data_IF_927195004112
#
_entry.id   IF_927195004112
#
_cell.length_a   1.000
_cell.length_b   1.000
_cell.length_c   1.000
_cell.angle_alpha   90.00
_cell.angle_beta   90.00
_cell.angle_gamma   90.00
#
_symmetry.space_group_name_H-M   'P 1'
#
loop_
_entity.id
_entity.type
_entity.pdbx_description
1 polymer ?
#
# COMPACT_ATOMS: atom_id res chain seq x y z
N UNK A 1 55.66 21.06 1.51
CA UNK A 1 56.23 19.47 0.96
C UNK A 1 55.17 18.79 0.12
N UNK A 2 55.81 18.02 -1.01
CA UNK A 2 55.94 17.09 -2.04
C UNK A 2 55.29 15.85 -1.46
N UNK A 3 54.88 14.82 -1.98
CA UNK A 3 54.50 14.68 -3.54
C UNK A 3 52.87 13.98 -3.69
N UNK A 4 52.31 14.40 -4.87
CA UNK A 4 52.19 14.17 -6.15
C UNK A 4 53.00 13.03 -6.15
N UNK A 5 51.45 11.36 -6.52
CA UNK A 5 52.09 10.76 -7.01
C UNK A 5 51.18 10.11 -8.22
N UNK A 6 51.57 10.70 -9.72
CA UNK A 6 51.79 9.98 -10.79
C UNK A 6 51.97 8.86 -10.90
N UNK A 7 50.73 7.43 -11.23
CA UNK A 7 51.53 6.49 -12.01
C UNK A 7 50.37 6.26 -13.21
N UNK A 8 50.80 6.29 -13.95
CA UNK A 8 50.97 5.42 -15.49
C UNK A 8 49.59 4.58 -15.61
N UNK A 9 48.64 5.18 -16.65
CA UNK A 9 48.29 4.13 -18.20
C UNK A 9 49.19 3.33 -18.69
N UNK A 10 48.97 2.59 -18.81
CA UNK A 10 48.94 0.80 -19.53
C UNK A 10 47.59 0.31 -20.07
N UNK A 11 47.81 0.61 -21.57
CA UNK A 11 46.24 0.22 -22.58
C UNK A 11 47.18 -1.40 -22.52
N UNK A 12 46.63 -2.04 -22.37
CA UNK A 12 47.17 -3.53 -23.24
C UNK A 12 46.05 -3.97 -23.78
N UNK A 13 45.99 -3.84 -25.29
CA UNK A 13 44.91 -4.02 -26.06
C UNK A 13 45.32 -5.67 -26.42
N UNK A 14 44.68 -6.90 -26.15
CA UNK A 14 44.53 -8.43 -26.46
C UNK A 14 43.71 -8.71 -26.78
N UNK A 15 43.59 -8.82 -28.14
CA UNK A 15 42.29 -9.19 -28.42
C UNK A 15 42.69 -10.95 -28.92
N UNK A 16 41.23 -11.41 -27.65
CA UNK A 16 41.74 -12.94 -27.02
C UNK A 16 39.98 -13.24 -27.52
N UNK A 17 39.88 -14.26 -28.97
CA UNK A 17 38.32 -15.05 -29.45
C UNK A 17 38.57 -16.03 -28.34
N UNK A 18 37.70 -16.28 -27.01
CA UNK A 18 37.92 -16.75 -26.55
C UNK A 18 36.36 -17.29 -25.97
N UNK A 19 35.85 -18.76 -25.25
CA UNK A 19 34.52 -19.16 -25.50
C UNK A 19 34.05 -18.25 -23.94
N UNK A 20 33.67 -17.74 -24.39
CA UNK A 20 32.53 -16.79 -22.83
C UNK A 20 31.45 -17.96 -22.24
N UNK A 21 32.35 -18.20 -20.99
CA UNK A 21 32.03 -19.00 -20.11
C UNK A 21 31.20 -18.36 -18.92
N UNK A 22 29.81 -18.35 -19.14
CA UNK A 22 29.02 -17.57 -18.38
C UNK A 22 29.00 -18.16 -16.79
N UNK A 23 30.29 -17.19 -15.95
CA UNK A 23 29.82 -17.27 -14.88
C UNK A 23 28.49 -16.97 -14.33
N UNK A 24 27.77 -18.13 -13.69
CA UNK A 24 26.92 -17.55 -12.96
C UNK A 24 27.04 -17.00 -11.70
N UNK A 25 26.47 -15.76 -11.65
CA UNK A 25 27.07 -14.77 -10.53
C UNK A 25 25.64 -15.10 -9.48
N UNK A 26 26.14 -15.61 -8.12
CA UNK A 26 25.51 -16.41 -7.20
C UNK A 26 23.81 -15.04 -7.30
N UNK A 27 22.90 -15.55 -7.09
CA UNK A 27 21.91 -14.26 -7.26
C UNK A 27 21.69 -13.73 -5.59
N UNK A 28 21.75 -12.51 -6.05
CA UNK A 28 21.86 -11.51 -4.46
C UNK A 28 20.66 -12.66 -3.63
N UNK A 29 21.01 -12.68 -1.84
CA UNK A 29 19.97 -13.40 -1.25
C UNK A 29 18.61 -13.18 -1.19
N UNK A 30 17.87 -13.91 -1.80
CA UNK A 30 16.13 -13.67 -1.68
C UNK A 30 16.20 -13.39 -0.44
N UNK A 31 15.73 -12.24 -0.09
CA UNK A 31 15.39 -11.82 1.16
C UNK A 31 14.61 -12.67 1.92
N UNK A 32 14.23 -13.50 2.90
CA UNK A 32 12.86 -14.39 3.12
C UNK A 32 11.79 -13.55 3.53
N UNK A 33 10.64 -14.28 2.64
CA UNK A 33 9.50 -13.78 2.77
C UNK A 33 8.72 -13.45 4.00
N UNK A 34 8.86 -11.89 4.39
CA UNK A 34 8.71 -11.13 5.43
C UNK A 34 7.43 -11.82 5.85
N UNK A 35 7.14 -12.65 6.93
CA UNK A 35 5.61 -12.99 7.25
C UNK A 35 4.74 -11.84 7.35
N UNK A 36 3.59 -11.69 6.49
CA UNK A 36 2.41 -10.46 6.41
C UNK A 36 1.19 -10.87 7.19
N UNK A 37 0.73 -10.41 8.24
CA UNK A 37 -0.46 -10.12 9.21
C UNK A 37 -0.86 -9.66 8.24
N UNK A 38 -2.55 -11.15 7.35
CA UNK A 38 -3.56 -11.13 7.13
C UNK A 38 -4.61 -11.51 7.40
N UNK A 39 -5.60 -10.44 7.01
CA UNK A 39 -6.56 -10.65 8.73
C UNK A 39 -7.82 -11.88 8.02
N UNK A 40 -7.87 -12.73 8.57
CA UNK A 40 -9.04 -13.77 8.22
C UNK A 40 -10.06 -13.13 7.36
N UNK A 41 -10.65 -14.35 6.58
CA UNK A 41 -11.00 -13.56 5.43
C UNK A 41 -12.55 -12.95 5.86
N UNK A 42 -13.43 -12.87 7.09
CA UNK A 42 -14.04 -12.49 7.36
C UNK A 42 -14.11 -11.23 8.27
N UNK A 43 -12.95 -10.93 8.06
CA UNK A 43 -12.50 -9.76 9.20
C UNK A 43 -11.76 -8.69 7.86
N UNK A 44 -11.96 -8.63 6.82
CA UNK A 44 -11.74 -8.52 5.70
C UNK A 44 -12.23 -7.58 5.26
N UNK A 45 -11.79 -6.02 4.83
CA UNK A 45 -12.46 -4.59 4.49
C UNK A 45 -13.57 -5.17 3.25
N UNK A 46 -15.21 -4.74 3.46
CA UNK A 46 -15.82 -5.26 2.49
C UNK A 46 -15.54 -3.69 1.83
N UNK A 47 -15.09 -3.85 0.60
CA UNK A 47 -15.19 -2.51 0.11
C UNK A 47 -16.51 -1.79 -0.45
N UNK A 48 -17.74 -2.88 -0.16
CA UNK A 48 -18.87 -2.15 -0.91
C UNK A 48 -19.33 -1.61 0.14
N UNK A 49 -18.63 -2.28 1.42
CA UNK A 49 -19.62 -1.69 2.91
C UNK A 49 -18.40 -0.44 3.60
N UNK A 50 -17.77 0.35 2.67
CA UNK A 50 -16.96 0.83 3.49
C UNK A 50 -18.04 2.34 3.34
N UNK A 51 -18.42 2.76 4.50
CA UNK A 51 -18.97 4.36 4.77
C UNK A 51 -17.72 5.43 5.19
N UNK A 52 -17.11 5.01 5.66
CA UNK A 52 -15.96 6.24 5.96
C UNK A 52 -14.51 6.01 6.01
N UNK A 53 -13.75 7.28 5.71
CA UNK A 53 -12.11 6.95 5.32
C UNK A 53 -11.27 7.68 5.60
N UNK A 54 -10.53 7.83 6.02
CA UNK A 54 -9.58 9.22 6.39
C UNK A 54 -8.31 8.93 6.12
N UNK A 55 -7.62 9.94 5.29
CA UNK A 55 -6.22 9.66 4.71
C UNK A 55 -5.38 10.43 6.16
N UNK A 56 -4.72 9.89 6.91
CA UNK A 56 -3.86 10.44 8.35
C UNK A 56 -2.46 11.28 7.98
N UNK A 57 -2.15 10.32 6.66
CA UNK A 57 -0.18 10.56 6.55
C UNK A 57 -0.59 9.87 4.84
N UNK A 58 0.73 10.49 4.21
CA UNK A 58 1.61 9.55 3.08
C UNK A 58 0.94 8.06 2.90
N UNK A 59 1.15 7.37 3.93
CA UNK A 59 1.50 6.01 4.18
C UNK A 59 0.28 4.95 4.90
N UNK A 60 -0.32 6.38 5.26
CA UNK A 60 -1.62 5.57 6.48
C UNK A 60 -3.04 6.28 5.81
N UNK A 61 -4.38 4.72 5.93
CA UNK A 61 -5.50 5.33 5.72
C UNK A 61 -6.30 4.41 7.18
N UNK A 62 -7.40 5.25 6.99
CA UNK A 62 -8.13 4.34 8.30
C UNK A 62 -9.33 4.54 7.72
N UNK A 63 -9.88 3.03 7.95
CA UNK A 63 -11.16 3.11 6.89
C UNK A 63 -12.33 2.16 7.90
N UNK A 64 -13.49 2.92 7.94
CA UNK A 64 -14.69 1.95 8.82
C UNK A 64 -15.81 1.36 7.82
N UNK A 65 -16.37 0.35 7.88
CA UNK A 65 -17.30 -0.55 7.48
C UNK A 65 -18.09 -0.57 8.51
N UNK A 66 -19.39 -0.24 8.46
CA UNK A 66 -20.56 -0.12 8.91
C UNK A 66 -20.09 0.46 10.57
N UNK A 67 -20.92 -0.18 11.53
CA UNK A 67 -20.83 0.41 12.88
C UNK A 67 -19.54 -0.03 13.66
N UNK A 68 -19.39 -1.04 13.71
CA UNK A 68 -18.45 -1.54 14.75
C UNK A 68 -16.81 -1.84 13.88
N UNK A 69 -16.57 -2.49 12.41
CA UNK A 69 -15.60 -2.79 12.17
C UNK A 69 -14.58 -1.38 11.42
N UNK A 70 -13.49 -1.16 12.16
CA UNK A 70 -12.80 -0.03 11.88
C UNK A 70 -11.00 -0.79 11.64
N UNK A 71 -10.72 -0.03 10.54
CA UNK A 71 -8.85 -0.12 10.36
C UNK A 71 -8.01 0.43 10.33
N UNK A 72 -7.23 -0.02 10.41
CA UNK A 72 -5.49 0.96 9.74
C UNK A 72 -4.99 0.13 8.66
N UNK A 73 -5.07 0.96 7.44
CA UNK A 73 -3.82 0.48 5.70
C UNK A 73 -3.22 1.01 6.19
N UNK A 74 -2.22 0.27 6.65
CA UNK A 74 -0.44 1.24 6.12
C UNK A 74 0.11 0.42 4.51
N UNK A 75 0.60 1.99 3.80
CA UNK A 75 0.82 1.61 2.69
C UNK A 75 2.13 1.42 2.14
N UNK A 76 2.72 0.39 1.52
CA UNK A 76 4.19 0.59 0.94
C UNK A 76 5.54 1.11 0.71
N UNK A 77 4.87 2.83 0.23
CA UNK A 77 4.98 3.79 -0.07
C UNK A 77 4.51 4.77 0.53
N UNK A 78 5.15 5.75 -0.24
CA UNK A 78 5.12 7.16 0.13
C UNK A 78 3.96 7.80 -1.03
N UNK A 79 2.47 8.18 -0.71
CA UNK A 79 1.16 8.13 -1.49
C UNK A 79 1.51 10.03 -1.24
N UNK A 80 2.19 10.80 -1.62
CA UNK A 80 1.77 12.24 -1.41
C UNK A 80 0.78 12.26 -2.15
N UNK A 81 -0.13 11.94 -3.14
CA UNK A 81 -1.15 12.61 -4.07
C UNK A 81 -2.69 11.74 -3.44
N UNK A 82 -2.68 10.96 -2.28
CA UNK A 82 -3.13 10.47 -1.83
C UNK A 82 -4.62 11.38 -1.26
N UNK A 83 -5.89 11.54 -1.44
CA UNK A 83 -6.35 12.12 -1.18
C UNK A 83 -6.53 13.75 -1.72
N UNK A 84 -5.44 14.02 -2.22
CA UNK A 84 -5.56 15.59 -3.17
C UNK A 84 -6.59 15.69 -4.17
N UNK A 85 -7.00 16.91 -4.51
CA UNK A 85 -7.81 16.85 -5.46
C UNK A 85 -9.31 16.26 -5.21
N UNK A 86 -9.89 15.56 -5.98
CA UNK A 86 -11.14 14.85 -5.36
C UNK A 86 -10.82 13.76 -4.72
N UNK A 87 -11.47 14.35 -3.24
CA UNK A 87 -11.26 12.99 -2.00
C UNK A 87 -11.72 11.98 -2.39
N UNK A 88 -11.52 11.24 -3.22
CA UNK A 88 -12.39 9.96 -3.70
C UNK A 88 -10.90 9.02 -3.64
N UNK A 89 -10.87 8.11 -3.04
CA UNK A 89 -10.28 6.78 -2.73
C UNK A 89 -10.80 5.61 -3.19
N UNK A 90 -10.26 4.49 -3.88
CA UNK A 90 -10.87 3.38 -4.26
C UNK A 90 -10.04 2.12 -4.13
N UNK A 91 -10.42 1.07 -3.09
CA UNK A 91 -9.94 0.11 -2.51
C UNK A 91 -9.62 -1.36 -4.02
N UNK A 92 -8.40 -1.53 -4.41
CA UNK A 92 -8.54 -2.64 -5.53
C UNK A 92 -7.68 -4.06 -4.54
N UNK A 93 -8.77 -5.07 -4.55
CA UNK A 93 -8.47 -6.10 -4.49
C UNK A 93 -7.74 -6.62 -5.25
N UNK A 94 -6.57 -7.82 -5.08
CA UNK A 94 -5.75 -8.54 -5.95
C UNK A 94 -7.05 -9.62 -6.38
N UNK A 95 -6.75 -10.77 -7.12
CA UNK A 95 -7.50 -11.32 -7.60
C UNK A 95 -8.19 -12.51 -7.06
N UNK A 96 -7.54 -12.93 -6.33
CA UNK A 96 -7.77 -14.15 -5.48
C UNK A 96 -9.26 -13.69 -4.73
N UNK A 97 -9.21 -12.62 -3.72
CA UNK A 97 -10.01 -11.44 -2.81
C UNK A 97 -11.09 -11.33 -4.09
N UNK A 98 -10.73 -10.58 -5.29
CA UNK A 98 -11.63 -9.99 -6.29
C UNK A 98 -12.93 -11.54 -6.69
N UNK A 99 -12.29 -12.88 -6.75
CA UNK A 99 -12.99 -13.83 -6.78
C UNK A 99 -14.08 -14.42 -6.01
N UNK A 100 -13.77 -13.98 -4.18
CA UNK A 100 -14.10 -14.18 -3.50
C UNK A 100 -15.05 -13.10 -3.05
N UNK A 101 -14.91 -12.12 -3.31
CA UNK A 101 -16.74 -11.04 -2.84
C UNK A 101 -15.45 -9.71 -2.57
N UNK A 102 -14.42 -8.87 -3.39
CA UNK A 102 -14.17 -7.51 -3.25
C UNK A 102 -13.71 -7.24 -1.96
N UNK A 103 -12.83 -8.25 -1.40
CA UNK A 103 -12.01 -7.79 0.25
C UNK A 103 -10.65 -7.07 0.04
N UNK A 104 -10.31 -6.59 1.21
CA UNK A 104 -8.89 -6.34 1.51
C UNK A 104 -8.71 -7.18 2.72
N UNK A 105 -7.65 -7.35 2.51
CA UNK A 105 -7.41 -8.38 3.33
C UNK A 105 -5.61 -8.16 4.04
N UNK A 106 -5.31 -7.09 3.18
CA UNK A 106 -3.81 -7.23 3.51
C UNK A 106 -2.88 -8.12 2.77
N UNK A 107 -3.22 -8.43 1.90
CA UNK A 107 -2.57 -9.51 0.81
C UNK A 107 -1.64 -8.69 0.06
N UNK A 108 -0.94 -9.93 -0.41
CA UNK A 108 0.09 -9.07 -2.16
C UNK A 108 -0.87 -8.64 -3.05
N UNK A 109 -0.16 -7.70 -3.67
CA UNK A 109 -1.13 -7.11 -5.27
C UNK A 109 -2.08 -6.12 -4.98
N UNK A 110 -2.90 -6.18 -3.60
CA UNK A 110 -3.75 -5.15 -2.82
C UNK A 110 -3.39 -3.61 -2.83
N UNK A 111 -4.31 -2.58 -3.32
CA UNK A 111 -3.52 -1.41 -3.57
C UNK A 111 -4.73 -0.73 -3.28
N UNK A 112 -4.82 0.47 -2.86
CA UNK A 112 -5.44 2.08 -2.54
C UNK A 112 -5.16 2.89 -4.08
N UNK A 113 -5.98 3.59 -4.62
CA UNK A 113 -6.18 4.21 -6.21
C UNK A 113 -6.47 5.60 -5.47
N UNK A 114 -5.78 6.66 -6.29
CA UNK A 114 -6.31 7.99 -6.13
C UNK A 114 -6.03 8.27 -8.15
N UNK A 115 -7.16 8.91 -8.30
CA UNK A 115 -7.53 9.50 -9.44
C UNK A 115 -6.08 9.96 -10.06
N UNK A 116 -5.40 10.47 -9.61
CA UNK A 116 -4.02 11.62 -9.67
C UNK A 116 -2.71 11.04 -9.15
N UNK A 117 -2.82 9.96 -8.82
CA UNK A 117 -1.28 9.05 -8.99
C UNK A 117 -1.86 7.57 -9.15
N UNK A 118 -0.50 6.81 -9.46
CA UNK A 118 -0.93 5.54 -9.45
C UNK A 118 -1.24 4.90 -8.43
N UNK A 119 -1.72 3.98 -8.62
CA UNK A 119 -2.08 2.76 -7.04
C UNK A 119 -1.13 2.54 -6.48
N UNK A 120 -1.39 2.60 -5.27
CA UNK A 120 -0.37 2.12 -3.73
C UNK A 120 -0.56 0.84 -3.53
N UNK A 121 0.31 0.40 -3.15
CA UNK A 121 0.72 -1.00 -2.76
C UNK A 121 0.17 -0.77 -1.10
N UNK A 122 -0.68 -1.96 -0.90
CA UNK A 122 -1.13 -2.03 0.59
C UNK A 122 -0.31 -2.84 1.20
N UNK A 123 0.55 -2.53 2.28
CA UNK A 123 1.41 -3.29 3.30
C UNK A 123 0.97 -4.34 4.54
N UNK A 124 -0.39 -3.56 4.99
CA UNK A 124 -0.78 -4.14 6.25
C UNK A 124 -2.17 -3.85 5.79
N UNK A 125 -3.12 -4.75 6.68
CA UNK A 125 -4.37 -4.21 7.08
C UNK A 125 -4.51 -4.85 8.68
N UNK A 126 -5.35 -3.52 9.50
CA UNK A 126 -5.18 -4.78 10.83
C UNK A 126 -6.80 -3.98 11.51
N UNK A 127 -7.74 -4.00 12.18
CA UNK A 127 -8.64 -3.96 12.91
C UNK A 127 -8.03 -3.13 14.31
N UNK A 128 -8.64 -2.26 14.19
CA UNK A 128 -8.48 -1.01 15.51
C UNK A 128 -9.71 -1.05 16.17
N UNK A 129 -9.41 -0.23 17.22
CA UNK A 129 -10.44 -0.18 18.04
C UNK A 129 -11.14 1.51 17.84
N UNK A 130 -12.58 1.65 18.86
CA UNK A 130 -13.38 2.95 18.22
C UNK A 130 -11.81 4.29 18.90
N UNK A 131 -11.16 4.02 19.58
CA UNK A 131 -10.28 5.01 20.61
C UNK A 131 -9.65 5.29 19.51
N UNK A 132 -8.51 4.25 18.97
CA UNK A 132 -7.75 4.36 17.98
C UNK A 132 -8.24 5.20 16.59
N UNK A 133 -9.09 4.86 15.94
CA UNK A 133 -9.94 4.91 14.93
C UNK A 133 -10.19 6.63 14.98
N UNK A 134 -10.94 7.15 16.31
CA UNK A 134 -10.66 8.33 16.69
C UNK A 134 -10.00 9.42 16.90
N UNK A 135 -8.49 8.53 17.20
CA UNK A 135 -7.76 9.35 17.36
C UNK A 135 -6.76 9.84 16.12
N UNK A 136 -6.41 8.54 15.12
CA UNK A 136 -6.12 8.91 13.86
C UNK A 136 -6.81 10.17 13.36
N UNK A 137 -8.47 9.72 12.94
CA UNK A 137 -9.29 10.69 12.36
C UNK A 137 -9.27 11.82 12.96
N UNK A 138 -8.84 12.13 14.15
CA UNK A 138 -8.43 13.59 14.71
C UNK A 138 -7.24 14.17 13.99
N UNK A 139 -6.80 13.44 13.12
CA UNK A 139 -4.62 13.85 12.62
C UNK A 139 -5.11 13.86 11.19
N UNK A 140 -6.21 13.34 10.45
CA UNK A 140 -6.53 13.39 9.10
C UNK A 140 -6.76 14.48 8.51
N UNK A 141 -6.24 14.28 7.40
CA UNK A 141 -5.68 15.86 6.30
C UNK A 141 -7.27 15.58 5.43
N UNK A 142 -7.49 14.75 4.93
CA UNK A 142 -8.37 14.27 3.96
C UNK A 142 -9.63 12.91 4.42
N UNK A 143 -10.60 13.17 3.92
CA UNK A 143 -11.50 12.37 4.51
C UNK A 143 -13.02 12.17 3.53
N UNK A 144 -13.46 11.10 3.61
CA UNK A 144 -15.01 11.36 3.33
C UNK A 144 -15.81 10.43 4.32
N UNK A 145 -17.10 10.80 4.52
CA UNK A 145 -17.68 10.53 5.08
C UNK A 145 -19.38 9.81 4.94
N UNK A 146 -19.72 9.02 3.96
CA UNK A 146 -21.28 8.33 4.06
C UNK A 146 -21.95 8.77 5.16
N UNK A 147 -22.77 9.99 5.20
CA UNK A 147 -23.87 9.61 6.04
C UNK A 147 -24.85 8.91 5.16
N UNK A 148 -25.42 7.29 6.63
CA UNK A 148 -26.55 6.73 6.04
C UNK A 148 -27.36 7.32 6.60
N UNK A 149 -28.03 8.05 5.88
CA UNK A 149 -29.62 8.50 6.10
C UNK A 149 -30.21 7.49 6.70
N UNK A 150 -31.04 8.46 7.94
CA UNK A 150 -31.58 7.37 8.61
C UNK A 150 -33.07 7.97 7.72
N UNK A 151 -33.44 6.02 7.98
CA UNK A 151 -34.69 5.80 6.87
C UNK A 151 -35.63 6.25 7.19
N UNK A 152 -36.01 7.74 6.98
CA UNK A 152 -37.24 8.65 8.36
C UNK A 152 -38.30 7.78 7.18
N UNK A 153 -38.76 7.30 7.14
CA UNK A 153 -40.67 7.00 7.15
C UNK A 153 -41.18 8.08 6.10
N UNK A 154 -41.12 7.77 5.23
CA UNK A 154 -41.44 8.24 4.06
C UNK A 154 -42.82 7.39 3.45
N UNK A 155 -44.20 7.60 4.26
CA UNK A 155 -45.42 7.12 4.28
C UNK A 155 -46.17 7.58 2.93
N UNK A 156 -46.85 7.03 2.13
CA UNK A 156 -47.04 7.35 1.43
C UNK A 156 -48.07 8.13 1.08
#
# INVERSE_FOLDING_TARGET
>A
MKPVISVLLAFALASGIGPVLAQSQPAPPQSAPVARNILPFRDCIRTDQINEWHIVDTKTVIVRTGPYQRYLVNLQADCQWLGVGYPSISFIPNNSEKAMGYRICGQVGEKVRNRIQPPCGIQSVSLISEAQFNSYRAQAKYHSVRTQQPANNQKP
#
